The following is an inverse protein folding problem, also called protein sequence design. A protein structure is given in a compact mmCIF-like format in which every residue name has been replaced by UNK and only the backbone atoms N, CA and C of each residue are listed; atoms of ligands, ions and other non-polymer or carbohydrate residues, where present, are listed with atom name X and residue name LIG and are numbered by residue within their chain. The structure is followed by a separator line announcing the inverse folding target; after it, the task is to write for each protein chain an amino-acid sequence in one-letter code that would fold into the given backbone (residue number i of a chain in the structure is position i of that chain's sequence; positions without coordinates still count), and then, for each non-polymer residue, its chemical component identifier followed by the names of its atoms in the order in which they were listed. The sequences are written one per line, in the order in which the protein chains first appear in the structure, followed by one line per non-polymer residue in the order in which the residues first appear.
data_IF_994903896234
#
_entry.id   IF_994903896234
#
_cell.length_a   1.000
_cell.length_b   1.000
_cell.length_c   1.000
_cell.angle_alpha   90.00
_cell.angle_beta   90.00
_cell.angle_gamma   90.00
#
_symmetry.space_group_name_H-M   'P 1'
#
loop_
_entity.id
_entity.type
_entity.pdbx_description
1 polymer ?
#
# COMPACT_ATOMS: atom_id res chain seq x y z
N UNK A 1 0.21 22.41 -22.01
CA UNK A 1 -0.73 22.70 -22.47
C UNK A 1 -1.14 23.40 -20.66
N UNK A 2 -1.26 24.43 -20.92
CA UNK A 2 -1.71 25.65 -20.40
C UNK A 2 -3.04 25.14 -19.37
N UNK A 3 -2.98 25.37 -18.04
CA UNK A 3 -4.14 24.73 -17.09
C UNK A 3 -5.03 25.89 -16.88
N UNK A 4 -6.40 25.60 -17.07
CA UNK A 4 -7.63 26.48 -16.94
C UNK A 4 -7.44 27.40 -15.36
N UNK A 5 -8.02 28.55 -15.88
CA UNK A 5 -8.24 29.79 -14.42
C UNK A 5 -8.59 29.32 -13.41
N UNK A 6 -9.31 28.19 -13.27
CA UNK A 6 -9.94 27.56 -11.91
C UNK A 6 -9.49 26.64 -11.27
N UNK A 7 -8.26 25.82 -12.17
CA UNK A 7 -7.58 24.78 -11.24
C UNK A 7 -6.42 25.37 -10.63
N UNK A 8 -6.18 26.52 -11.03
CA UNK A 8 -4.44 27.53 -10.22
C UNK A 8 -5.08 27.45 -8.46
N UNK A 9 -6.07 27.72 -7.94
CA UNK A 9 -6.11 27.84 -6.52
C UNK A 9 -6.22 26.78 -6.01
N UNK A 10 -6.78 25.50 -6.14
CA UNK A 10 -6.73 23.95 -6.37
C UNK A 10 -5.51 23.51 -6.01
N UNK A 11 -4.83 23.36 -7.53
CA UNK A 11 -3.13 23.27 -7.35
C UNK A 11 -2.48 24.08 -6.55
N UNK A 12 -2.16 25.49 -6.33
CA UNK A 12 -1.35 26.17 -4.83
C UNK A 12 -2.29 24.91 -3.92
N UNK A 13 -3.01 24.98 -3.71
CA UNK A 13 -3.23 24.66 -1.93
C UNK A 13 -3.06 23.23 -2.20
N UNK A 14 -3.16 22.00 -3.11
CA UNK A 14 -2.12 20.97 -2.96
C UNK A 14 -0.86 21.18 -2.81
N UNK A 15 -0.10 21.78 -3.76
CA UNK A 15 1.42 22.18 -4.07
C UNK A 15 1.93 22.62 -2.41
N UNK A 16 1.32 23.94 -1.76
CA UNK A 16 1.32 24.12 -0.38
C UNK A 16 1.29 22.88 0.62
N UNK A 17 0.38 22.45 0.39
CA UNK A 17 0.14 21.14 1.36
C UNK A 17 1.02 19.67 0.94
N UNK A 18 1.34 19.72 -0.16
CA UNK A 18 2.65 18.41 -0.09
C UNK A 18 3.83 19.14 -0.12
N UNK A 19 4.07 20.24 0.07
CA UNK A 19 5.54 21.08 0.56
C UNK A 19 5.29 21.01 1.81
N UNK A 20 4.61 21.37 2.91
CA UNK A 20 4.64 21.07 3.89
C UNK A 20 4.96 20.60 4.89
N UNK A 21 3.77 19.02 4.50
CA UNK A 21 3.87 17.64 4.89
C UNK A 21 4.92 17.53 4.56
N UNK A 22 6.17 17.41 3.52
CA UNK A 22 6.80 16.65 3.20
C UNK A 22 8.33 17.20 3.89
N UNK A 23 8.52 19.05 4.32
CA UNK A 23 9.78 19.31 4.68
C UNK A 23 9.37 18.64 6.64
N UNK A 24 8.28 18.53 6.98
CA UNK A 24 8.08 18.10 8.16
C UNK A 24 8.21 16.20 8.21
N UNK A 25 7.79 15.78 7.11
CA UNK A 25 8.45 14.28 7.00
C UNK A 25 9.42 13.97 6.85
N UNK A 26 10.38 15.27 6.28
CA UNK A 26 11.63 14.61 6.60
C UNK A 26 12.86 15.52 7.28
N UNK A 27 12.50 16.61 7.87
CA UNK A 27 13.10 17.26 9.03
C UNK A 27 12.83 15.95 10.54
N UNK A 28 11.57 16.09 10.29
CA UNK A 28 11.54 15.31 11.94
C UNK A 28 12.31 13.72 12.16
N UNK A 29 12.80 13.00 11.11
CA UNK A 29 13.77 11.23 11.17
C UNK A 29 15.27 12.09 11.09
N UNK A 30 15.41 13.14 10.66
CA UNK A 30 16.42 13.94 10.76
C UNK A 30 16.70 14.33 11.88
N UNK A 31 15.77 14.96 12.58
CA UNK A 31 16.56 15.73 13.84
C UNK A 31 16.43 14.41 15.15
N UNK A 32 15.26 13.29 14.64
CA UNK A 32 15.91 12.39 15.57
C UNK A 32 16.99 11.39 15.22
N UNK A 33 17.35 11.18 14.34
CA UNK A 33 18.73 10.24 14.10
C UNK A 33 20.11 11.05 14.01
N UNK A 34 19.73 12.81 14.56
CA UNK A 34 20.96 13.12 15.16
C UNK A 34 20.53 13.09 16.80
N UNK A 35 19.06 12.88 17.51
CA UNK A 35 19.39 12.97 18.79
C UNK A 35 19.64 11.16 19.24
N UNK A 36 19.36 10.32 18.41
CA UNK A 36 19.82 9.10 18.55
C UNK A 36 21.35 8.93 18.49
N UNK A 37 22.10 9.53 17.60
CA UNK A 37 23.70 9.54 17.45
C UNK A 37 23.99 9.86 18.37
N UNK A 38 23.72 11.55 18.80
CA UNK A 38 24.44 12.22 20.30
C UNK A 38 24.41 10.91 21.42
N UNK A 39 23.23 10.05 21.69
CA UNK A 39 22.90 9.00 22.78
C UNK A 39 24.00 8.02 22.25
N UNK A 40 24.25 7.61 21.17
CA UNK A 40 25.37 6.58 20.87
C UNK A 40 26.86 6.98 20.76
N UNK A 41 27.04 8.20 20.11
CA UNK A 41 27.97 9.22 20.61
C UNK A 41 28.29 9.23 21.93
N UNK A 42 27.74 9.43 23.54
CA UNK A 42 27.95 9.91 24.50
C UNK A 42 28.28 8.59 25.75
N UNK A 43 28.40 7.86 25.53
CA UNK A 43 28.31 6.54 26.30
C UNK A 43 29.34 6.41 27.20
N UNK A 44 30.52 7.32 27.05
CA UNK A 44 31.84 7.45 27.72
C UNK A 44 32.00 8.87 27.92
N UNK A 45 31.07 9.65 28.49
CA UNK A 45 31.25 10.85 29.19
C UNK A 45 31.34 10.76 30.85
N UNK A 46 32.55 11.42 31.13
CA UNK A 46 33.03 11.58 32.43
C UNK A 46 32.08 12.26 33.47
N UNK A 47 31.07 13.05 32.76
CA UNK A 47 30.12 14.13 33.33
C UNK A 47 28.96 13.37 33.27
N UNK A 48 28.10 12.99 34.29
CA UNK A 48 27.02 12.61 34.50
C UNK A 48 25.70 13.64 33.83
N UNK A 49 25.45 13.45 33.03
CA UNK A 49 24.57 14.31 32.30
C UNK A 49 23.39 14.68 32.99
N UNK A 50 23.08 15.19 33.64
CA UNK A 50 21.86 15.53 34.33
C UNK A 50 20.14 14.42 33.43
N UNK A 51 19.45 13.64 34.36
CA UNK A 51 18.43 12.59 34.08
C UNK A 51 17.41 13.70 33.20
N UNK A 52 17.36 14.79 33.63
CA UNK A 52 16.36 15.65 33.41
C UNK A 52 16.79 16.26 31.99
N UNK A 53 17.71 16.35 31.58
CA UNK A 53 18.17 16.59 30.08
C UNK A 53 17.84 15.31 29.27
N UNK A 54 18.52 14.40 29.58
CA UNK A 54 18.08 12.80 28.43
C UNK A 54 16.37 12.66 28.41
N UNK A 55 15.56 12.93 29.87
CA UNK A 55 14.13 12.81 29.84
C UNK A 55 13.25 13.70 28.75
N UNK A 56 13.75 15.54 28.83
CA UNK A 56 13.40 16.41 27.76
C UNK A 56 13.88 16.07 26.41
N UNK A 57 14.87 15.29 25.92
CA UNK A 57 14.98 14.50 24.55
C UNK A 57 14.49 13.52 24.52
N UNK A 58 13.66 12.64 25.05
CA UNK A 58 13.08 11.31 24.77
C UNK A 58 11.62 11.85 24.76
N UNK A 59 11.00 12.69 25.80
CA UNK A 59 9.58 13.75 25.85
C UNK A 59 9.40 14.26 24.95
N UNK A 60 10.07 14.90 24.04
CA UNK A 60 10.43 15.13 22.77
C UNK A 60 10.40 13.87 21.35
N UNK A 61 11.03 12.93 21.50
CA UNK A 61 11.28 11.95 20.47
C UNK A 61 9.54 11.68 20.76
N UNK A 62 9.26 11.05 21.74
CA UNK A 62 8.01 10.92 21.82
C UNK A 62 6.45 11.93 21.46
N UNK A 63 6.84 13.08 21.75
CA UNK A 63 5.69 13.81 21.72
C UNK A 63 5.71 14.21 20.12
N UNK A 64 6.80 14.27 18.77
CA UNK A 64 7.27 14.24 17.68
C UNK A 64 6.05 13.02 17.19
N UNK A 65 6.61 11.86 17.43
CA UNK A 65 6.28 10.08 16.82
C UNK A 65 4.51 10.69 17.08
N UNK A 66 4.09 10.94 18.34
CA UNK A 66 2.64 11.12 18.43
C UNK A 66 1.92 12.12 17.71
N UNK A 67 2.48 13.05 17.20
CA UNK A 67 2.06 14.00 16.74
C UNK A 67 2.16 13.50 15.05
N UNK A 68 3.07 13.29 14.26
CA UNK A 68 3.34 12.24 13.49
C UNK A 68 2.14 11.65 13.16
N UNK A 69 2.03 10.56 14.30
CA UNK A 69 0.58 9.50 13.82
C UNK A 69 -1.07 10.07 13.65
N UNK A 70 -0.84 11.30 15.03
CA UNK A 70 -2.50 11.94 14.91
C UNK A 70 -2.68 12.94 13.56
N UNK A 71 -1.59 13.22 12.60
CA UNK A 71 -1.81 13.55 11.16
C UNK A 71 -1.87 13.09 10.11
N UNK A 72 -1.95 11.46 9.92
CA UNK A 72 -1.87 10.57 9.04
C UNK A 72 -3.37 10.68 8.94
N UNK A 73 -3.33 11.12 7.61
CA UNK A 73 -4.81 10.62 6.83
C UNK A 73 -4.49 9.73 6.07
N UNK A 74 -6.37 9.49 5.24
CA UNK A 74 -6.49 8.10 4.95
C UNK A 74 -5.45 7.66 3.86
N UNK A 75 -5.77 8.54 2.72
CA UNK A 75 -4.65 8.01 1.85
C UNK A 75 -3.52 8.05 1.98
N UNK A 76 -2.84 8.87 3.01
CA UNK A 76 -1.16 8.42 3.28
C UNK A 76 -1.71 6.74 4.23
N UNK A 77 -2.60 6.30 5.08
CA UNK A 77 -2.37 5.65 5.29
C UNK A 77 -2.57 4.16 4.03
N UNK A 78 -2.93 4.52 3.11
CA UNK A 78 -3.01 3.37 2.06
C UNK A 78 -1.96 3.34 1.51
N UNK A 79 -1.37 4.50 1.22
CA UNK A 79 0.46 4.65 0.63
C UNK A 79 1.19 3.54 1.32
N UNK A 80 1.05 3.87 2.93
CA UNK A 80 2.07 3.69 3.53
C UNK A 80 1.92 2.40 3.79
N UNK A 81 0.67 1.53 4.05
CA UNK A 81 0.08 0.24 3.97
C UNK A 81 0.59 -0.74 2.76
N UNK A 82 0.58 0.43 1.66
CA UNK A 82 0.92 -0.67 0.61
C UNK A 82 2.44 -0.74 -0.18
N UNK A 83 3.19 0.39 0.56
CA UNK A 83 4.43 0.65 0.55
C UNK A 83 5.29 -0.63 1.56
N UNK A 84 4.41 -0.44 2.66
CA UNK A 84 5.13 -1.89 3.21
C UNK A 84 4.78 -3.17 2.67
N UNK A 85 3.58 -3.87 2.27
CA UNK A 85 2.96 -5.01 1.42
C UNK A 85 4.44 -4.88 0.17
N UNK A 86 4.46 -3.76 -0.58
CA UNK A 86 5.26 -3.95 -1.83
C UNK A 86 6.65 -4.14 -1.14
N UNK A 87 7.13 -3.25 -0.12
CA UNK A 87 8.39 -4.50 0.39
C UNK A 87 8.53 -5.44 0.82
N UNK A 88 7.58 -5.81 1.17
CA UNK A 88 7.50 -7.76 1.76
C UNK A 88 7.24 -8.33 0.13
N UNK A 89 6.44 -7.96 -0.98
CA UNK A 89 6.81 -8.37 -2.00
C UNK A 89 7.91 -8.66 -2.88
N UNK A 90 8.50 -7.76 -2.91
CA UNK A 90 10.29 -7.59 -3.28
C UNK A 90 10.96 -8.03 -2.56
N UNK A 91 11.18 -8.23 -1.37
CA UNK A 91 12.11 -8.83 -0.33
C UNK A 91 12.14 -10.53 -0.18
N UNK A 92 10.56 -11.17 -0.23
CA UNK A 92 10.21 -12.42 0.32
C UNK A 92 10.03 -13.24 -0.90
N UNK A 93 10.80 -14.46 -0.89
CA UNK A 93 10.56 -15.21 -2.37
C UNK A 93 8.48 -15.52 -2.28
N UNK A 94 7.78 -15.97 -1.01
CA UNK A 94 6.85 -16.94 -0.85
C UNK A 94 5.87 -15.45 -1.30
N UNK A 95 5.93 -14.31 -1.17
CA UNK A 95 5.36 -12.98 -1.49
C UNK A 95 5.29 -12.72 -2.82
N UNK A 96 4.00 -12.36 -3.38
CA UNK A 96 3.86 -11.90 -4.70
C UNK A 96 2.78 -11.35 -5.16
N UNK A 97 2.71 -10.97 -6.66
CA UNK A 97 1.50 -10.70 -7.74
C UNK A 97 0.46 -8.85 -7.23
N UNK A 98 -0.20 -9.23 -6.49
CA UNK A 98 -0.88 -7.89 -6.17
C UNK A 98 -0.97 -7.69 -4.61
N UNK A 99 -1.57 -6.03 -4.55
CA UNK A 99 -1.46 -5.77 -3.25
C UNK A 99 -2.81 -5.03 -2.82
N UNK A 100 -3.86 -5.93 -2.22
CA UNK A 100 -5.27 -5.76 -1.97
C UNK A 100 -5.34 -4.48 -0.59
N UNK A 101 -6.41 -3.84 -0.52
CA UNK A 101 -6.49 -3.20 0.57
C UNK A 101 -7.74 -3.49 1.37
N UNK A 102 -8.44 -3.04 2.48
CA UNK A 102 -9.27 -3.61 3.01
C UNK A 102 -9.42 -2.03 4.11
N UNK A 103 -10.39 -1.29 4.20
CA UNK A 103 -10.51 -0.34 4.50
C UNK A 103 -11.78 -0.37 5.52
N UNK A 104 -11.61 -0.32 6.83
CA UNK A 104 -12.66 -0.14 7.61
C UNK A 104 -12.94 1.11 8.51
N UNK A 105 -13.79 1.75 8.29
CA UNK A 105 -14.31 2.76 9.17
C UNK A 105 -14.97 2.59 9.62
N UNK A 106 -15.89 3.49 10.53
CA UNK A 106 -16.73 3.04 11.84
C UNK A 106 -18.11 2.97 11.37
N UNK A 107 -18.79 2.70 9.89
CA UNK A 107 -20.13 2.66 9.19
C UNK A 107 -20.07 2.01 8.34
N UNK A 108 -18.43 1.88 7.30
CA UNK A 108 -18.12 1.33 6.00
C UNK A 108 -17.01 0.36 6.01
N UNK A 109 -17.08 -0.48 5.17
CA UNK A 109 -16.64 -1.55 4.72
C UNK A 109 -15.81 -1.16 3.25
N UNK A 110 -14.97 -1.12 2.67
CA UNK A 110 -14.36 -0.57 1.32
C UNK A 110 -13.30 -1.94 0.86
N UNK A 111 -13.27 -2.36 0.28
CA UNK A 111 -12.43 -3.78 -0.42
C UNK A 111 -12.09 -3.35 -1.99
N UNK A 112 -10.71 -3.22 -2.04
CA UNK A 112 -9.73 -2.52 -2.82
C UNK A 112 -9.26 -3.83 -3.83
N UNK A 113 -9.56 -4.47 -4.17
CA UNK A 113 -8.77 -6.14 -4.69
C UNK A 113 -8.88 -5.55 -6.82
N UNK A 114 -7.48 -5.29 -7.25
CA UNK A 114 -6.46 -5.08 -6.84
C UNK A 114 -6.61 -3.61 -6.41
N UNK A 115 -6.14 -3.23 -5.33
CA UNK A 115 -5.33 -1.37 -5.52
C UNK A 115 -4.38 -1.22 -5.92
N UNK A 116 -3.15 -2.13 -5.85
CA UNK A 116 -1.98 -1.84 -6.85
C UNK A 116 -1.60 -3.17 -7.31
N UNK A 117 -0.98 -3.80 -8.36
CA UNK A 117 -0.43 -4.40 -9.33
C UNK A 117 1.18 -3.99 -9.25
N UNK A 118 1.76 -5.26 -8.12
CA UNK A 118 3.53 -5.09 -7.99
C UNK A 118 4.41 -5.13 -9.27
N UNK A 119 4.29 -6.94 -9.67
CA UNK A 119 4.21 -7.36 -10.91
C UNK A 119 3.01 -7.68 -11.21
N UNK A 120 3.88 -7.36 -13.31
CA UNK A 120 3.09 -7.53 -14.13
C UNK A 120 3.99 -8.78 -14.87
N UNK A 121 2.99 -9.66 -15.52
CA UNK A 121 3.67 -10.59 -15.83
C UNK A 121 4.27 -10.36 -17.46
N UNK A 122 5.51 -10.54 -17.84
CA UNK A 122 5.95 -10.40 -19.34
C UNK A 122 5.18 -10.70 -20.74
N UNK A 123 5.16 -9.88 -21.88
CA UNK A 123 4.99 -10.66 -23.08
C UNK A 123 5.08 -11.84 -23.58
N UNK A 124 4.51 -12.88 -23.96
CA UNK A 124 5.62 -13.85 -24.73
C UNK A 124 5.74 -13.12 -26.11
N UNK A 125 7.05 -13.78 -26.31
CA UNK A 125 7.31 -13.23 -27.89
C UNK A 125 6.98 -14.21 -28.99
N UNK A 126 6.41 -15.70 -28.63
CA UNK A 126 6.15 -15.87 -29.65
C UNK A 126 5.25 -17.02 -29.07
N UNK A 127 4.30 -17.11 -30.13
CA UNK A 127 2.86 -18.06 -29.57
C UNK A 127 3.28 -19.81 -29.86
N UNK A 128 2.63 -20.04 -28.66
CA UNK A 128 2.47 -21.60 -28.52
C UNK A 128 1.66 -22.70 -29.03
N UNK A 129 0.83 -21.86 -29.34
CA UNK A 129 -0.45 -22.29 -30.62
C UNK A 129 -0.36 -23.32 -31.06
N UNK A 130 -0.28 -24.96 -31.10
CA UNK A 130 -0.39 -25.46 -32.08
C UNK A 130 -1.28 -26.18 -33.20
N UNK A 131 -1.04 -25.88 -34.08
CA UNK A 131 -2.25 -25.94 -35.27
C UNK A 131 -2.53 -27.40 -34.33
N UNK A 132 -4.47 -27.35 -35.01
CA UNK A 132 -5.47 -28.44 -34.47
C UNK A 132 -5.24 -29.54 -35.41
N UNK A 133 -5.07 -31.04 -34.79
CA UNK A 133 -4.24 -32.51 -35.19
C UNK A 133 -2.69 -32.80 -34.61
N UNK A 134 -1.94 -31.76 -34.10
CA UNK A 134 -1.03 -32.33 -33.32
C UNK A 134 -0.81 -32.96 -32.83
N UNK A 135 -1.87 -33.38 -31.69
CA UNK A 135 -1.48 -34.06 -30.57
C UNK A 135 -2.25 -35.60 -31.23
N UNK A 136 -1.91 -36.61 -31.07
CA UNK A 136 -2.82 -38.27 -31.22
C UNK A 136 -3.35 -38.52 -30.64
N UNK A 137 -4.96 -38.98 -30.90
CA UNK A 137 -6.11 -39.30 -29.97
C UNK A 137 -6.36 -40.21 -30.34
N UNK A 138 -6.23 -41.45 -29.27
CA UNK A 138 -6.34 -42.40 -29.26
C UNK A 138 -7.64 -43.08 -29.45
N UNK A 139 -8.93 -42.82 -28.50
CA UNK A 139 -10.42 -42.70 -28.68
C UNK A 139 -11.10 -41.04 -28.26
N UNK A 140 -12.01 -41.07 -28.96
CA UNK A 140 -13.22 -39.94 -29.19
C UNK A 140 -14.40 -40.76 -28.84
N UNK A 141 -15.09 -39.94 -27.53
CA UNK A 141 -16.70 -40.00 -27.11
C UNK A 141 -16.90 -38.82 -27.41
N UNK A 142 -17.89 -38.59 -28.32
CA UNK A 142 -18.94 -37.28 -28.20
C UNK A 142 -20.23 -37.61 -27.45
N UNK A 143 -20.69 -36.78 -26.07
CA UNK A 143 -21.09 -36.71 -25.56
C UNK A 143 -22.55 -35.42 -25.87
N UNK A 144 -23.35 -35.48 -26.30
CA UNK A 144 -24.36 -33.97 -26.83
C UNK A 144 -25.09 -33.87 -25.45
N UNK A 145 -24.66 -33.06 -25.35
CA UNK A 145 -25.56 -31.79 -24.05
C UNK A 145 -26.79 -31.36 -24.99
N UNK A 146 -27.72 -32.14 -23.90
CA UNK A 146 -29.42 -31.56 -24.51
C UNK A 146 -29.58 -30.73 -23.48
N UNK A 147 -30.32 -29.73 -23.70
CA UNK A 147 -30.76 -28.58 -23.03
C UNK A 147 -32.46 -28.35 -22.54
N UNK A 148 -32.67 -29.00 -21.86
CA UNK A 148 -34.22 -29.42 -21.98
C UNK A 148 -35.22 -28.38 -21.38
N UNK A 149 -33.92 -27.09 -20.48
CA UNK A 149 -34.75 -25.66 -20.21
C UNK A 149 -33.57 -24.81 -19.86
N UNK A 150 -33.89 -23.66 -20.46
CA UNK A 150 -33.07 -22.18 -20.28
C UNK A 150 -33.42 -21.62 -19.33
N UNK A 151 -33.04 -21.11 -17.76
CA UNK A 151 -33.54 -20.77 -16.68
C UNK A 151 -32.10 -19.31 -16.76
N UNK A 152 -32.88 -18.40 -16.91
CA UNK A 152 -31.77 -17.10 -16.66
C UNK A 152 -31.94 -16.53 -15.11
N UNK A 153 -30.83 -17.39 -14.22
CA UNK A 153 -30.26 -16.70 -12.73
C UNK A 153 -29.55 -15.75 -12.85
N UNK A 154 -30.23 -14.26 -12.40
CA UNK A 154 -29.72 -13.24 -12.39
C UNK A 154 -28.60 -13.55 -10.45
N UNK A 155 -27.40 -13.70 -11.17
CA UNK A 155 -26.17 -13.79 -9.49
C UNK A 155 -25.72 -12.56 -9.05
N UNK A 156 -26.46 -12.03 -8.16
CA UNK A 156 -26.42 -10.83 -7.00
C UNK A 156 -24.69 -11.31 -6.58
N UNK A 157 -23.79 -10.12 -6.70
CA UNK A 157 -22.65 -10.05 -6.46
C UNK A 157 -22.65 -11.10 -4.98
N UNK A 158 -22.08 -12.05 -4.60
CA UNK A 158 -22.08 -12.38 -3.00
C UNK A 158 -21.44 -11.24 -2.67
N UNK A 159 -22.26 -10.90 -1.40
CA UNK A 159 -21.62 -9.83 0.03
C UNK A 159 -20.44 -10.87 0.69
N UNK A 160 -19.69 -10.76 0.64
CA UNK A 160 -18.58 -11.67 1.96
C UNK A 160 -19.28 -11.49 3.35
N UNK A 161 -19.56 -12.79 3.76
CA UNK A 161 -20.25 -12.38 4.88
C UNK A 161 -19.24 -11.53 6.45
N UNK A 162 -19.99 -10.77 6.50
CA UNK A 162 -18.94 -9.77 7.52
C UNK A 162 -19.86 -10.28 9.12
N UNK A 163 -19.31 -11.10 9.39
CA UNK A 163 -19.86 -11.42 11.32
C UNK A 163 -19.34 -10.51 11.90
N UNK A 164 -20.89 -9.80 12.30
CA UNK A 164 -20.96 -9.05 13.24
C UNK A 164 -20.52 -8.98 14.70
#
# INVERSE_FOLDING_TARGET
MPLKKESRPKLYKAVYKTFTCSVVRVMVPILQSWIIKYFISDSNAKHKTSTNEVMIYITFLVITNVIAIMLLYEEEAKKLVADAIRAGVFNDLASGSNVDLCIIRKNSVEYLRPYDTASVKGVRQISYRYKPGTTSVLTKTIQPIIVEEETVRTIESEVMDTSA
#
